data_IF_982637352972
#
_entry.id   IF_982637352972
#
_cell.length_a   1.000
_cell.length_b   1.000
_cell.length_c   1.000
_cell.angle_alpha   90.00
_cell.angle_beta   90.00
_cell.angle_gamma   90.00
#
_symmetry.space_group_name_H-M   'P 1'
#
loop_
_entity.id
_entity.type
_entity.pdbx_description
1 polymer ?
#
# COMPACT_ATOMS: atom_id res chain seq x y z
N UNK A 1 -7.48 -13.65 -2.14
CA UNK A 1 -6.78 -12.34 -3.06
C UNK A 1 -6.51 -12.65 -4.30
N UNK A 2 -7.33 -12.04 -5.20
CA UNK A 2 -6.98 -11.96 -6.73
C UNK A 2 -5.78 -11.27 -7.25
N UNK A 3 -5.04 -11.80 -7.65
CA UNK A 3 -3.68 -11.02 -8.30
C UNK A 3 -4.01 -9.50 -8.62
N UNK A 4 -3.29 -8.86 -8.63
CA UNK A 4 -3.67 -7.12 -9.15
C UNK A 4 -3.40 -7.25 -10.53
N UNK A 5 -3.60 -6.79 -11.76
CA UNK A 5 -2.97 -6.48 -13.15
C UNK A 5 -1.75 -5.75 -12.89
N UNK A 6 -1.32 -6.01 -13.86
CA UNK A 6 0.15 -4.65 -14.04
C UNK A 6 -0.32 -3.73 -14.19
N UNK A 7 0.06 -2.52 -13.87
CA UNK A 7 -0.44 -1.53 -13.79
C UNK A 7 -0.30 -0.24 -12.77
N UNK A 8 -1.39 1.10 -12.55
CA UNK A 8 -0.75 1.95 -11.65
C UNK A 8 -1.98 2.12 -11.11
N UNK A 9 -2.56 2.25 -9.75
CA UNK A 9 -3.28 2.65 -9.10
C UNK A 9 -2.97 3.67 -8.21
N UNK A 10 -4.09 4.11 -8.17
CA UNK A 10 -4.10 5.36 -7.06
C UNK A 10 -4.66 4.92 -5.67
N UNK A 11 -4.27 5.28 -4.18
CA UNK A 11 -4.46 4.21 -3.35
C UNK A 11 -4.53 5.23 -2.31
N UNK A 12 -5.21 4.62 -1.15
CA UNK A 12 -4.96 5.13 0.47
C UNK A 12 -4.69 3.99 1.37
N UNK A 13 -3.69 5.10 2.61
CA UNK A 13 -3.40 3.90 3.34
C UNK A 13 -4.45 3.81 4.43
N UNK A 14 -5.10 2.33 4.56
CA UNK A 14 -6.26 2.08 5.49
C UNK A 14 -6.28 1.94 6.90
N UNK A 15 -4.53 1.19 7.16
CA UNK A 15 -4.27 0.29 8.20
C UNK A 15 -2.76 0.09 8.17
N UNK A 16 -1.91 0.34 9.23
CA UNK A 16 -0.57 0.30 9.71
C UNK A 16 -0.23 -0.51 10.61
N UNK A 17 0.88 -1.59 11.19
CA UNK A 17 0.89 -2.57 11.66
C UNK A 17 2.61 -2.57 11.75
N UNK A 18 3.09 -2.37 13.16
CA UNK A 18 4.34 -2.63 13.46
C UNK A 18 3.95 -4.18 14.28
N UNK A 19 5.11 -5.14 14.12
CA UNK A 19 5.65 -6.41 14.26
C UNK A 19 6.48 -6.25 15.25
N UNK A 20 6.41 -7.04 16.11
CA UNK A 20 7.05 -7.05 17.41
C UNK A 20 9.07 -7.60 16.52
N UNK A 21 8.59 -8.14 15.25
CA UNK A 21 9.93 -8.30 14.43
C UNK A 21 10.62 -7.06 13.74
N UNK A 22 9.93 -5.69 13.70
CA UNK A 22 10.20 -4.44 13.45
C UNK A 22 9.76 -4.39 11.85
N UNK A 23 9.03 -5.40 11.55
CA UNK A 23 8.43 -5.32 9.95
C UNK A 23 6.67 -4.70 10.28
N UNK A 24 7.05 -3.94 9.30
CA UNK A 24 5.88 -3.07 8.96
C UNK A 24 4.96 -3.51 7.96
N UNK A 25 3.50 -3.84 8.17
CA UNK A 25 2.69 -4.28 7.28
C UNK A 25 1.76 -3.04 7.34
N UNK A 26 1.60 -2.78 6.12
CA UNK A 26 0.49 -1.51 5.51
C UNK A 26 -1.09 -2.36 4.80
N UNK A 27 -1.80 -1.64 4.79
CA UNK A 27 -3.14 -2.33 4.25
C UNK A 27 -3.35 -0.57 3.05
N UNK A 28 -3.59 -0.97 2.26
CA UNK A 28 -3.99 0.45 0.94
C UNK A 28 -4.94 -0.28 0.21
N UNK A 29 -5.79 0.63 0.19
CA UNK A 29 -7.16 0.61 -0.41
C UNK A 29 -7.13 1.17 -1.52
N UNK A 30 -7.04 0.44 -2.88
CA UNK A 30 -7.51 1.10 -4.18
C UNK A 30 -8.78 2.05 -4.35
N UNK A 31 -8.45 3.12 -4.79
CA UNK A 31 -9.26 4.26 -4.40
C UNK A 31 -10.08 4.69 -6.02
N UNK A 32 -9.55 4.20 -7.26
CA UNK A 32 -9.77 4.48 -8.35
C UNK A 32 -10.08 3.51 -9.03
N UNK A 33 -10.77 3.20 -10.49
CA UNK A 33 -10.51 2.16 -11.71
C UNK A 33 -11.11 0.96 -11.74
N UNK A 34 -11.39 0.22 -11.85
CA UNK A 34 -11.77 -1.21 -11.64
C UNK A 34 -11.53 -1.97 -10.94
N UNK A 35 -10.13 -1.88 -10.21
CA UNK A 35 -9.80 -2.05 -8.88
C UNK A 35 -10.14 -2.09 -7.85
N UNK A 36 -11.39 -0.53 -8.02
CA UNK A 36 -11.55 0.35 -6.75
C UNK A 36 -12.06 -0.54 -5.53
N UNK A 37 -11.78 -0.85 -4.31
CA UNK A 37 -12.39 -1.17 -3.06
C UNK A 37 -11.24 -2.47 -2.77
N UNK A 38 -10.99 -2.72 -3.45
CA UNK A 38 -9.68 -3.76 -3.45
C UNK A 38 -8.56 -3.42 -2.55
N UNK A 39 -8.20 -4.53 -1.80
CA UNK A 39 -7.50 -4.04 -0.62
C UNK A 39 -6.22 -4.65 -0.58
N UNK A 40 -4.64 -4.10 -0.69
CA UNK A 40 -3.32 -4.90 -0.78
C UNK A 40 -2.78 -4.79 0.51
N UNK A 41 -2.24 -5.45 0.67
CA UNK A 41 -1.41 -5.89 2.14
C UNK A 41 0.14 -6.04 1.43
N UNK A 42 0.70 -5.20 1.94
CA UNK A 42 2.68 -5.06 1.54
C UNK A 42 3.10 -5.26 2.72
N UNK A 43 4.56 -5.38 2.64
CA UNK A 43 5.39 -5.38 4.05
C UNK A 43 6.39 -4.59 3.72
N UNK A 44 6.77 -4.01 4.49
CA UNK A 44 8.16 -3.04 4.24
C UNK A 44 9.25 -3.32 6.13
N UNK A 45 10.22 -2.64 5.44
CA UNK A 45 11.42 -2.65 6.75
C UNK A 45 11.84 -1.52 6.76
N UNK A 46 10.48 -0.09 6.67
CA UNK A 46 10.96 1.40 6.87
C UNK A 46 11.04 1.01 8.32
N UNK A 47 12.20 2.26 8.54
CA UNK A 47 12.36 2.43 10.27
C UNK A 47 12.04 3.58 10.65
N UNK A 48 11.06 4.45 9.79
CA UNK A 48 10.12 5.59 10.11
C UNK A 48 8.90 5.02 11.20
N UNK A 49 8.26 5.75 11.95
CA UNK A 49 7.15 5.80 12.54
C UNK A 49 5.17 5.41 11.73
N UNK A 50 4.95 4.02 11.69
CA UNK A 50 4.04 3.98 10.13
C UNK A 50 2.98 4.67 10.51
N UNK A 51 2.84 4.90 11.72
CA UNK A 51 1.23 6.13 12.47
C UNK A 51 0.75 6.71 11.40
N UNK A 52 1.81 7.90 11.18
CA UNK A 52 1.59 8.77 10.47
C UNK A 52 1.12 8.45 8.82
N UNK A 53 1.51 7.24 8.42
CA UNK A 53 0.92 7.21 6.80
C UNK A 53 -0.60 6.68 7.05
N UNK A 54 -1.10 6.79 7.91
CA UNK A 54 -2.55 6.72 7.77
C UNK A 54 -3.60 7.65 7.45
N UNK A 55 -4.22 7.20 6.44
CA UNK A 55 -4.80 8.58 5.11
C UNK A 55 -4.26 8.98 4.74
N UNK A 56 -3.22 8.75 4.47
CA UNK A 56 -2.14 9.56 3.34
C UNK A 56 -2.38 8.74 1.94
N UNK A 57 -2.70 9.46 0.71
CA UNK A 57 -2.44 8.94 -0.51
C UNK A 57 -1.50 8.70 -0.93
N UNK A 58 -1.26 7.43 -2.20
CA UNK A 58 -0.09 7.24 -2.67
C UNK A 58 -0.47 6.58 -4.22
N UNK A 59 0.46 6.02 -4.86
CA UNK A 59 0.22 4.94 -5.97
C UNK A 59 1.43 3.35 -5.74
N UNK A 60 0.36 2.79 -5.75
CA UNK A 60 0.83 1.27 -6.38
C UNK A 60 1.18 1.53 -7.40
N UNK A 61 2.36 0.61 -8.04
CA UNK A 61 2.67 -0.16 -8.98
C UNK A 61 3.18 -0.99 -8.81
N UNK A 62 2.58 -2.20 -10.25
CA UNK A 62 2.73 -3.81 -10.43
C UNK A 62 2.99 -4.07 -11.82
N UNK A 63 4.39 -4.41 -11.61
CA UNK A 63 5.47 -4.49 -12.83
C UNK A 63 5.46 -6.26 -12.62
N UNK A 64 5.28 -6.65 -13.65
CA UNK A 64 5.23 -8.45 -13.64
C UNK A 64 4.92 -9.12 -12.42
N UNK A 65 3.63 -8.83 -11.86
CA UNK A 65 3.10 -9.41 -11.16
C UNK A 65 3.42 -8.73 -9.38
N UNK A 66 4.31 -7.61 -9.55
CA UNK A 66 5.46 -7.70 -8.27
C UNK A 66 4.80 -5.99 -7.56
N UNK A 67 4.43 -5.85 -6.82
CA UNK A 67 4.13 -4.41 -6.35
C UNK A 67 5.06 -3.60 -5.81
N UNK A 68 4.88 -2.54 -6.02
CA UNK A 68 5.84 -1.34 -5.12
C UNK A 68 4.64 -0.28 -4.77
N UNK A 69 4.92 0.45 -3.87
CA UNK A 69 4.09 1.53 -3.20
C UNK A 69 4.67 2.73 -2.90
N UNK A 70 4.57 3.95 -3.29
CA UNK A 70 5.31 5.13 -2.86
C UNK A 70 4.01 6.06 -2.25
N UNK A 71 4.22 6.84 -1.16
CA UNK A 71 3.77 7.83 -0.88
C UNK A 71 3.18 9.32 -0.95
N UNK A 72 2.42 10.05 -1.90
CA UNK A 72 2.29 11.28 -2.53
C UNK A 72 3.27 12.20 -0.93
N UNK A 73 4.45 12.56 -1.86
CA UNK A 73 4.71 13.96 -1.05
C UNK A 73 3.91 14.90 -0.67
N UNK A 74 3.38 15.02 0.06
CA UNK A 74 2.48 16.75 0.64
C UNK A 74 3.05 17.94 0.27
#
# INVERSE_FOLDING_TARGET
MMPLDDGEYDCVVTDVARGDDGVVVIDIAIASGDAKGNVVRLRSSMPDEPVHWLGMPGRLKVVDGTPSFRLDSA
#
